data_IF_469767582078
#
_entry.id   IF_469767582078
#
_cell.length_a   1.000
_cell.length_b   1.000
_cell.length_c   1.000
_cell.angle_alpha   90.00
_cell.angle_beta   90.00
_cell.angle_gamma   90.00
#
_symmetry.space_group_name_H-M   'P 1'
#
loop_
_entity.id
_entity.type
_entity.pdbx_description
1 polymer ?
#
# COMPACT_ATOMS: atom_id res chain seq x y z
N UNK A 1 -19.54 7.13 -8.51
CA UNK A 1 -18.29 6.82 -7.38
C UNK A 1 -18.40 5.54 -6.92
N UNK A 2 -17.65 4.74 -6.20
CA UNK A 2 -17.81 3.41 -5.28
C UNK A 2 -17.05 4.22 -4.36
N UNK A 3 -17.64 3.87 -3.03
CA UNK A 3 -16.75 4.05 -1.92
C UNK A 3 -16.53 2.65 -1.05
N UNK A 4 -15.60 2.69 -0.81
CA UNK A 4 -15.14 1.62 -0.35
C UNK A 4 -15.72 1.41 1.41
N UNK A 5 -16.59 1.14 1.46
CA UNK A 5 -17.12 0.75 2.83
C UNK A 5 -17.08 -0.56 3.65
N UNK A 6 -15.57 -0.47 4.60
CA UNK A 6 -15.10 -1.60 5.14
C UNK A 6 -14.31 -2.57 4.26
N UNK A 7 -13.59 -1.64 3.15
CA UNK A 7 -12.83 -2.24 2.22
C UNK A 7 -11.18 -1.82 2.71
N UNK A 8 -10.45 -2.54 3.35
CA UNK A 8 -9.24 -2.38 3.64
C UNK A 8 -7.82 -3.32 2.68
N UNK A 9 -8.43 -3.93 1.72
CA UNK A 9 -7.44 -4.35 0.58
C UNK A 9 -7.61 -3.77 -0.31
N UNK A 10 -6.30 -3.48 -0.85
CA UNK A 10 -5.40 -2.13 -1.42
C UNK A 10 -5.32 -2.94 -3.15
N UNK A 11 -5.30 -3.89 -3.37
CA UNK A 11 -5.60 -4.62 -4.53
C UNK A 11 -7.35 -4.75 -4.92
N UNK A 12 -8.07 -5.41 -4.49
CA UNK A 12 -9.13 -5.38 -4.66
C UNK A 12 -9.86 -3.74 -4.85
N UNK A 13 -9.32 -2.43 -4.06
CA UNK A 13 -9.67 -1.32 -3.75
C UNK A 13 -9.28 -0.28 -5.41
N UNK A 14 -8.21 -1.06 -6.17
CA UNK A 14 -7.55 -0.64 -7.43
C UNK A 14 -8.45 -1.28 -7.98
N UNK A 15 -8.24 -2.32 -8.43
CA UNK A 15 -9.06 -3.31 -9.20
C UNK A 15 -10.41 -3.00 -9.60
N UNK A 16 -11.63 -3.05 -8.46
CA UNK A 16 -12.52 -2.33 -8.68
C UNK A 16 -12.92 -1.25 -8.51
N UNK A 17 -12.15 -0.22 -8.77
CA UNK A 17 -12.01 1.24 -9.60
C UNK A 17 -13.27 1.47 -7.83
N UNK A 18 -12.82 1.16 -7.09
CA UNK A 18 -13.26 2.15 -5.73
C UNK A 18 -12.60 3.30 -5.44
N UNK A 19 -13.18 4.24 -4.80
CA UNK A 19 -12.69 5.99 -4.22
C UNK A 19 -11.75 5.69 -3.76
N UNK A 20 -10.13 5.69 -4.17
CA UNK A 20 -8.79 5.82 -3.32
C UNK A 20 -8.67 7.55 -3.19
N UNK A 21 -8.18 7.88 -2.26
CA UNK A 21 -7.05 9.10 -2.18
C UNK A 21 -5.94 8.92 -2.02
N UNK A 22 -5.26 9.10 -3.28
CA UNK A 22 -3.39 8.44 -3.32
C UNK A 22 -3.18 9.28 -2.53
N UNK A 23 -2.28 8.64 -1.56
CA UNK A 23 -1.03 9.28 -0.56
C UNK A 23 0.20 8.19 -0.42
N UNK A 24 0.58 8.08 -2.00
CA UNK A 24 1.46 6.53 -2.10
C UNK A 24 3.10 7.21 -2.20
N UNK A 25 2.66 9.07 -2.43
CA UNK A 25 3.88 9.35 -2.58
C UNK A 25 4.38 9.93 -1.09
N UNK A 26 4.18 9.39 0.18
CA UNK A 26 4.99 9.32 1.37
C UNK A 26 5.13 8.38 1.25
N UNK A 27 5.23 7.04 0.98
CA UNK A 27 6.09 6.06 0.59
C UNK A 27 7.41 6.50 1.04
N UNK A 28 8.08 7.06 0.33
CA UNK A 28 9.71 7.61 0.51
C UNK A 28 10.13 7.70 2.18
N UNK A 29 8.74 8.81 2.46
CA UNK A 29 9.16 9.27 3.84
C UNK A 29 9.30 8.17 4.81
N UNK A 30 8.27 7.34 4.71
CA UNK A 30 8.37 6.26 5.50
C UNK A 30 9.66 5.56 5.42
N UNK A 31 10.21 4.88 4.37
CA UNK A 31 11.56 4.66 3.86
C UNK A 31 12.26 5.23 4.95
N UNK A 32 12.36 6.58 4.72
CA UNK A 32 13.54 7.48 5.94
C UNK A 32 13.23 7.47 7.58
N UNK A 33 11.98 7.10 7.75
CA UNK A 33 11.24 7.48 8.95
C UNK A 33 11.99 6.29 10.40
N UNK A 34 12.66 5.82 9.42
CA UNK A 34 13.81 4.29 10.54
C UNK A 34 13.55 3.09 10.30
N UNK A 35 14.32 2.52 10.69
CA UNK A 35 14.37 0.76 10.38
C UNK A 35 13.19 -0.13 11.34
N UNK A 36 12.43 0.25 12.09
CA UNK A 36 11.22 0.04 12.78
C UNK A 36 9.96 1.06 12.83
N UNK A 37 9.41 0.77 12.48
CA UNK A 37 8.08 1.97 11.65
C UNK A 37 6.87 1.26 13.51
N UNK A 38 6.56 2.19 14.22
CA UNK A 38 5.33 1.92 15.00
C UNK A 38 4.64 2.62 14.55
N UNK A 39 2.74 2.29 14.16
CA UNK A 39 1.47 2.99 13.76
C UNK A 39 0.92 2.86 15.23
N UNK A 40 0.87 4.32 15.83
CA UNK A 40 0.00 3.99 16.71
C UNK A 40 -1.90 3.43 17.09
N UNK A 41 -2.43 3.17 17.74
CA UNK A 41 -3.60 2.80 17.44
C UNK A 41 -4.80 3.57 17.31
N UNK A 42 -4.88 4.64 17.00
CA UNK A 42 -6.24 5.38 16.76
C UNK A 42 -6.92 4.57 15.78
N UNK A 43 -8.35 4.18 16.25
CA UNK A 43 -9.40 3.39 15.32
C UNK A 43 -10.18 4.06 14.21
N UNK A 44 -10.03 3.61 13.50
CA UNK A 44 -10.64 4.18 12.08
C UNK A 44 -9.64 5.23 10.98
N UNK A 45 -8.33 4.75 11.45
CA UNK A 45 -7.16 5.90 10.83
C UNK A 45 -6.49 4.96 9.73
N UNK A 46 -7.42 3.89 8.99
CA UNK A 46 -6.67 3.47 7.91
C UNK A 46 -5.19 2.61 7.52
N UNK A 47 -5.36 2.44 8.87
CA UNK A 47 -3.71 1.99 8.73
C UNK A 47 -4.04 0.16 8.48
N UNK A 48 -5.14 -0.31 8.40
CA UNK A 48 -5.28 -1.60 7.40
C UNK A 48 -4.90 -1.27 5.97
N UNK A 49 -5.37 -0.38 5.74
CA UNK A 49 -5.36 -0.15 4.11
C UNK A 49 -3.64 0.32 3.99
N UNK A 50 -3.15 0.91 4.99
CA UNK A 50 -2.07 1.33 4.00
C UNK A 50 -1.21 0.49 4.80
N UNK A 51 -1.06 -0.42 5.12
CA UNK A 51 -0.57 -2.28 5.22
C UNK A 51 -0.21 -2.96 4.38
N UNK A 52 -1.96 -3.04 3.56
CA UNK A 52 -2.19 -3.76 2.24
C UNK A 52 -1.53 -2.97 1.47
N UNK A 53 -1.28 -1.61 1.08
CA UNK A 53 -0.66 -1.11 0.15
C UNK A 53 0.84 -1.28 0.06
N UNK A 54 1.25 -1.06 1.20
CA UNK A 54 2.62 -1.18 1.12
C UNK A 54 2.84 -2.67 1.44
N UNK A 55 2.78 -3.94 1.59
CA UNK A 55 2.50 -5.20 1.31
C UNK A 55 2.47 -5.02 -0.48
N UNK A 56 1.67 -4.94 -0.81
CA UNK A 56 1.93 -5.26 -2.42
C UNK A 56 2.84 -4.24 -3.26
N UNK A 57 3.28 -3.15 -2.80
CA UNK A 57 4.54 -2.23 -2.97
C UNK A 57 5.71 -3.09 -3.04
N UNK A 58 5.78 -3.48 -1.53
CA UNK A 58 7.11 -4.03 -1.57
C UNK A 58 7.25 -5.95 -2.28
N UNK A 59 5.96 -6.70 -2.29
CA UNK A 59 6.24 -7.71 -1.97
C UNK A 59 6.51 -8.07 -4.12
N UNK A 60 7.77 -8.90 -3.83
CA UNK A 60 8.61 -9.43 -5.02
C UNK A 60 7.17 -10.22 -5.80
N UNK A 61 6.43 -11.17 -5.34
CA UNK A 61 5.28 -11.81 -6.06
C UNK A 61 4.38 -11.01 -6.63
N UNK A 62 4.34 -9.73 -6.35
CA UNK A 62 3.47 -8.28 -6.79
C UNK A 62 3.90 -7.68 -8.01
N UNK A 63 5.39 -8.36 -8.13
CA UNK A 63 6.17 -7.53 -9.92
C UNK A 63 5.47 -7.45 -10.67
N UNK A 64 4.93 -8.67 -11.40
CA UNK A 64 4.44 -8.25 -12.41
C UNK A 64 3.08 -7.71 -12.66
N UNK A 65 2.34 -7.21 -11.51
CA UNK A 65 1.03 -6.40 -11.49
C UNK A 65 1.86 -4.76 -11.11
N UNK A 66 3.04 -4.46 -10.87
CA UNK A 66 2.89 -3.23 -10.73
C UNK A 66 2.54 -1.95 -11.61
N UNK A 67 2.33 -2.31 -12.54
CA UNK A 67 1.83 -0.94 -13.85
C UNK A 67 0.39 -1.44 -13.40
N UNK A 68 -0.49 -2.57 -13.42
CA UNK A 68 -1.78 -2.41 -12.66
C UNK A 68 -2.07 -1.99 -10.96
N UNK A 69 -1.07 -1.74 -10.69
CA UNK A 69 -1.81 -1.55 -9.25
C UNK A 69 -1.22 0.19 -8.73
N UNK A 70 -0.25 0.40 -9.15
CA UNK A 70 0.50 1.70 -9.03
C UNK A 70 0.78 2.54 -10.22
N UNK A 71 0.96 1.71 -11.23
CA UNK A 71 0.93 2.70 -12.69
C UNK A 71 0.24 4.32 -13.00
N UNK A 72 -0.97 4.28 -12.36
CA UNK A 72 -1.67 5.34 -12.28
C UNK A 72 -1.57 6.57 -11.03
N UNK A 73 -0.80 5.94 -10.18
CA UNK A 73 -0.57 6.48 -8.94
C UNK A 73 0.75 7.50 -8.74
N UNK A 74 1.10 8.12 -7.89
CA UNK A 74 1.85 8.84 -7.52
C UNK A 74 3.51 7.98 -7.43
N UNK A 75 3.46 7.13 -6.47
CA UNK A 75 4.46 6.40 -6.26
C UNK A 75 4.54 4.99 -7.48
N UNK A 76 3.59 4.95 -8.76
CA UNK A 76 4.13 4.07 -9.69
C UNK A 76 4.86 4.79 -10.90
N UNK A 77 4.55 6.48 -11.04
CA UNK A 77 5.17 7.26 -11.56
C UNK A 77 6.48 7.65 -11.50
N UNK A 78 6.96 7.44 -10.22
CA UNK A 78 8.05 7.54 -9.62
C UNK A 78 8.52 6.75 -8.26
N UNK A 79 9.03 5.34 -8.63
CA UNK A 79 9.09 4.66 -7.49
C UNK A 79 10.54 4.42 -7.32
N UNK A 80 10.39 4.17 -5.69
CA UNK A 80 11.59 4.02 -5.02
C UNK A 80 12.53 2.81 -5.27
N UNK A 81 14.01 2.56 -5.02
CA UNK A 81 14.30 1.29 -5.01
C UNK A 81 14.20 0.09 -4.61
N UNK A 82 13.15 0.17 -3.91
CA UNK A 82 12.77 -0.92 -3.34
C UNK A 82 11.16 -1.30 -3.32
N UNK A 83 10.89 -1.09 -4.65
CA UNK A 83 9.50 -1.61 -5.14
C UNK A 83 9.91 -3.26 -5.52
N UNK A 84 8.66 -3.77 -5.35
CA UNK A 84 8.79 -5.20 -5.21
C UNK A 84 10.10 -6.21 -4.83
N UNK A 85 10.70 -5.68 -4.12
CA UNK A 85 12.10 -6.04 -3.94
C UNK A 85 12.18 -6.92 -2.78
N UNK A 86 11.23 -7.18 -2.14
CA UNK A 86 10.78 -8.23 -0.61
C UNK A 86 10.32 -9.01 -0.81
N UNK A 87 10.38 -10.28 0.13
CA UNK A 87 9.19 -11.35 0.23
C UNK A 87 8.55 -10.49 1.47
N UNK A 88 7.36 -10.47 1.19
CA UNK A 88 7.09 -9.82 2.05
C UNK A 88 6.35 -11.11 3.37
N UNK A 89 6.70 -10.97 4.48
CA UNK A 89 5.33 -11.83 5.32
C UNK A 89 4.08 -10.81 6.08
N UNK A 90 3.10 -11.57 5.96
CA UNK A 90 1.86 -10.97 6.66
C UNK A 90 2.06 -11.43 7.86
N UNK A 91 1.47 -11.08 9.10
CA UNK A 91 1.44 -12.25 10.31
C UNK A 91 0.00 -11.41 11.42
N UNK A 92 -1.16 -12.05 10.50
CA UNK A 92 -2.75 -11.71 11.30
C UNK A 92 -2.67 -12.21 12.37
N UNK A 93 -3.05 -11.78 13.31
CA UNK A 93 -3.25 -12.87 15.11
C UNK A 93 -4.57 -12.24 15.34
N UNK A 94 -6.07 -11.23 14.14
CA UNK A 94 -7.22 -11.44 14.66
C UNK A 94 -7.95 -12.45 14.89
#
# INVERSE_FOLDING_TARGET
>A
MKFPYGISDFDSLITEQYHYVDRTNHIPSIEEAGKQLLFLRPRRFGKSLLLSMLENYYDLNKAGRFEELFGHLAIGKNPTPEHNRYFVLKWDFS
#
